data_IF_405270915477
#
_entry.id   IF_405270915477
#
_cell.length_a   1.000
_cell.length_b   1.000
_cell.length_c   1.000
_cell.angle_alpha   90.00
_cell.angle_beta   90.00
_cell.angle_gamma   90.00
#
_symmetry.space_group_name_H-M   'P 1'
#
loop_
_entity.id
_entity.type
_entity.pdbx_description
1 polymer ?
#
# COMPACT_ATOMS: atom_id res chain seq x y z
N UNK A 1 36.69 -32.79 -27.00
CA UNK A 1 38.49 -32.33 -26.69
C UNK A 1 38.70 -31.70 -26.07
N UNK A 2 39.36 -32.04 -24.80
CA UNK A 2 39.76 -31.02 -24.00
C UNK A 2 40.22 -29.98 -23.81
N UNK A 3 39.21 -28.56 -23.77
CA UNK A 3 39.87 -27.57 -23.74
C UNK A 3 41.61 -27.19 -23.34
N UNK A 4 41.63 -28.06 -22.41
CA UNK A 4 42.93 -27.70 -21.81
C UNK A 4 44.03 -28.23 -22.81
N UNK A 5 43.65 -28.97 -23.76
CA UNK A 5 44.69 -29.60 -24.87
C UNK A 5 44.89 -28.72 -25.95
N UNK A 6 44.28 -27.84 -26.60
CA UNK A 6 43.93 -27.16 -27.65
C UNK A 6 44.33 -26.08 -26.87
N UNK A 7 45.17 -25.30 -26.12
CA UNK A 7 45.93 -23.94 -25.79
C UNK A 7 47.32 -24.74 -25.89
N UNK A 8 47.46 -26.04 -25.66
CA UNK A 8 49.00 -26.56 -25.92
C UNK A 8 48.78 -26.65 -27.56
N UNK A 9 48.16 -26.98 -28.11
CA UNK A 9 47.93 -27.38 -29.66
C UNK A 9 48.19 -25.79 -30.48
N UNK A 10 47.42 -24.96 -29.73
CA UNK A 10 47.79 -23.42 -30.21
C UNK A 10 49.20 -22.71 -29.96
N UNK A 11 49.59 -23.33 -29.16
CA UNK A 11 51.00 -22.76 -28.72
C UNK A 11 51.92 -23.13 -29.55
N UNK A 12 51.83 -24.32 -30.17
CA UNK A 12 53.29 -25.15 -31.26
C UNK A 12 52.70 -25.09 -32.62
N UNK A 13 51.02 -24.97 -32.60
CA UNK A 13 50.72 -24.23 -34.24
C UNK A 13 51.32 -22.63 -34.59
N UNK A 14 50.70 -21.83 -33.73
CA UNK A 14 51.37 -20.52 -33.79
C UNK A 14 52.59 -20.37 -33.69
N UNK A 15 53.84 -20.88 -32.80
CA UNK A 15 54.90 -20.89 -33.19
C UNK A 15 55.38 -20.86 -34.44
N UNK A 16 55.00 -22.28 -34.87
CA UNK A 16 55.09 -22.80 -36.15
C UNK A 16 54.75 -21.98 -37.27
N UNK A 17 53.84 -21.69 -37.22
CA UNK A 17 53.27 -20.77 -38.38
C UNK A 17 53.56 -19.30 -38.69
N UNK A 18 54.53 -18.73 -37.24
CA UNK A 18 55.25 -17.63 -37.17
C UNK A 18 56.71 -18.15 -37.80
N UNK A 19 56.71 -19.07 -37.15
CA UNK A 19 58.53 -19.62 -38.05
C UNK A 19 58.24 -19.87 -38.96
N UNK A 20 57.38 -20.89 -40.04
CA UNK A 20 57.03 -20.81 -41.28
C UNK A 20 57.02 -19.63 -42.10
N UNK A 21 56.06 -18.67 -41.64
CA UNK A 21 56.38 -17.63 -42.79
C UNK A 21 57.13 -16.07 -43.09
N UNK A 22 57.92 -16.35 -41.29
CA UNK A 22 59.26 -15.27 -41.46
C UNK A 22 60.24 -16.17 -41.63
N UNK A 23 61.16 -17.00 -41.83
CA UNK A 23 61.87 -17.71 -42.07
C UNK A 23 62.51 -17.83 -43.50
N UNK A 24 61.53 -17.38 -44.14
CA UNK A 24 62.14 -17.55 -45.71
C UNK A 24 63.07 -15.74 -46.48
N UNK A 25 62.29 -15.01 -45.35
CA UNK A 25 62.32 -13.34 -45.30
C UNK A 25 63.53 -13.12 -43.87
N UNK A 26 64.61 -13.99 -43.47
CA UNK A 26 65.50 -13.80 -42.07
C UNK A 26 66.17 -13.15 -42.50
N UNK A 27 66.70 -12.73 -44.13
CA UNK A 27 67.80 -11.41 -44.39
C UNK A 27 67.42 -10.64 -44.36
N UNK A 28 66.07 -10.24 -44.50
CA UNK A 28 64.81 -8.87 -44.45
C UNK A 28 64.66 -8.21 -43.67
N UNK A 29 64.42 -9.35 -42.61
CA UNK A 29 63.59 -9.00 -41.07
C UNK A 29 64.56 -8.55 -39.87
N UNK A 30 64.74 -7.49 -39.47
CA UNK A 30 65.61 -7.39 -37.98
C UNK A 30 64.71 -8.42 -37.14
N UNK A 31 65.73 -9.41 -36.43
CA UNK A 31 65.74 -10.14 -35.53
C UNK A 31 64.49 -9.84 -34.04
N UNK A 32 64.64 -8.37 -33.97
CA UNK A 32 63.70 -7.48 -33.29
C UNK A 32 62.03 -7.79 -33.63
N UNK A 33 62.22 -7.41 -34.69
CA UNK A 33 60.53 -7.52 -35.05
C UNK A 33 60.01 -8.80 -35.11
N UNK A 34 60.74 -10.06 -35.37
CA UNK A 34 60.68 -11.61 -35.58
C UNK A 34 60.22 -11.97 -33.95
N UNK A 35 61.08 -11.54 -33.22
CA UNK A 35 60.72 -11.89 -31.58
C UNK A 35 59.26 -10.64 -30.94
N UNK A 36 58.95 -9.09 -32.00
CA UNK A 36 57.63 -9.20 -31.33
C UNK A 36 56.56 -9.69 -32.01
N UNK A 37 56.73 -10.37 -33.14
CA UNK A 37 56.12 -11.36 -33.81
C UNK A 37 55.72 -13.24 -33.00
N UNK A 38 56.98 -13.12 -32.21
CA UNK A 38 56.53 -14.44 -31.39
C UNK A 38 56.16 -13.84 -29.91
N UNK A 39 56.28 -12.69 -29.48
CA UNK A 39 55.55 -12.20 -28.25
C UNK A 39 53.86 -12.37 -28.55
N UNK A 40 53.41 -11.77 -29.07
CA UNK A 40 52.07 -11.61 -30.30
C UNK A 40 51.43 -12.69 -30.21
N UNK A 41 52.24 -14.04 -30.34
CA UNK A 41 51.62 -15.60 -30.21
C UNK A 41 51.45 -16.15 -29.11
N UNK A 42 52.23 -15.53 -28.21
CA UNK A 42 52.46 -15.76 -26.81
C UNK A 42 51.48 -15.19 -25.81
N UNK A 43 51.01 -13.78 -25.93
CA UNK A 43 49.97 -12.99 -25.78
C UNK A 43 48.73 -13.32 -25.72
N UNK A 44 48.63 -13.98 -27.22
CA UNK A 44 47.31 -14.41 -27.98
C UNK A 44 47.42 -15.91 -27.01
N UNK A 45 48.05 -16.85 -26.91
CA UNK A 45 47.92 -17.80 -26.32
C UNK A 45 47.76 -17.68 -24.63
N UNK A 46 48.45 -17.00 -23.87
CA UNK A 46 48.25 -16.09 -22.60
C UNK A 46 46.81 -15.94 -22.61
N UNK A 47 45.79 -15.35 -23.50
CA UNK A 47 44.70 -14.58 -23.75
C UNK A 47 43.52 -15.53 -23.27
N UNK A 48 43.66 -16.55 -24.64
CA UNK A 48 42.35 -17.66 -24.51
C UNK A 48 42.36 -18.80 -23.61
N UNK A 49 43.90 -19.16 -23.65
CA UNK A 49 44.02 -20.24 -23.13
C UNK A 49 45.09 -20.12 -21.46
N UNK A 50 44.96 -19.02 -21.25
CA UNK A 50 45.88 -19.16 -19.85
C UNK A 50 47.47 -19.59 -19.62
N UNK A 51 47.85 -18.78 -18.67
CA UNK A 51 49.01 -19.05 -18.41
C UNK A 51 50.42 -20.40 -18.82
N UNK A 52 49.78 -21.59 -18.45
CA UNK A 52 50.44 -22.71 -18.53
C UNK A 52 51.02 -22.77 -20.52
N UNK A 53 50.04 -22.65 -21.11
CA UNK A 53 49.46 -22.60 -22.50
C UNK A 53 50.83 -21.45 -23.00
N UNK A 54 50.80 -20.76 -22.84
CA UNK A 54 51.56 -19.48 -23.30
C UNK A 54 53.14 -19.30 -22.40
N UNK A 55 53.65 -20.37 -21.32
CA UNK A 55 54.78 -20.74 -20.95
C UNK A 55 55.52 -21.21 -22.11
N UNK A 56 55.14 -22.67 -22.53
CA UNK A 56 55.44 -23.26 -23.22
C UNK A 56 55.26 -22.57 -24.37
N UNK A 57 54.74 -21.53 -25.23
CA UNK A 57 54.55 -20.89 -26.49
C UNK A 57 55.89 -19.75 -26.57
N UNK A 58 56.36 -19.49 -25.34
CA UNK A 58 57.43 -18.53 -25.10
C UNK A 58 58.91 -19.17 -25.19
N UNK A 59 58.85 -20.65 -24.58
CA UNK A 59 59.52 -21.62 -24.29
C UNK A 59 60.07 -22.14 -26.02
N UNK A 60 59.29 -22.04 -26.59
CA UNK A 60 59.36 -22.71 -28.27
C UNK A 60 59.69 -21.08 -28.99
N UNK A 61 58.96 -20.00 -28.84
CA UNK A 61 59.39 -19.16 -29.57
C UNK A 61 60.99 -18.82 -29.03
N UNK A 62 61.19 -18.96 -27.78
CA UNK A 62 62.56 -18.85 -27.44
C UNK A 62 63.58 -19.81 -28.38
N UNK A 63 63.24 -20.60 -28.46
CA UNK A 63 64.22 -21.70 -29.42
C UNK A 63 63.97 -21.70 -30.87
N UNK A 64 62.83 -21.23 -31.53
CA UNK A 64 62.57 -20.89 -32.57
C UNK A 64 63.39 -19.76 -32.92
N UNK A 65 63.38 -18.82 -31.91
CA UNK A 65 64.02 -17.60 -32.61
C UNK A 65 65.48 -17.29 -32.67
N UNK A 66 65.52 -18.01 -31.58
CA UNK A 66 68.07 -18.64 -31.47
C UNK A 66 68.17 -19.34 -32.83
N UNK A 67 67.23 -20.28 -33.02
CA UNK A 67 68.04 -21.48 -33.95
C UNK A 67 67.70 -21.16 -35.59
N UNK A 68 66.18 -20.19 -35.94
CA UNK A 68 66.14 -19.86 -36.98
C UNK A 68 66.55 -18.39 -37.30
N UNK A 69 66.88 -17.50 -36.40
CA UNK A 69 66.57 -16.47 -36.74
C UNK A 69 67.99 -15.28 -36.28
N UNK A 70 68.54 -15.90 -35.28
CA UNK A 70 70.21 -15.33 -34.43
C UNK A 70 71.31 -15.85 -35.41
N UNK A 71 72.00 -15.50 -35.98
CA UNK A 71 73.51 -16.13 -36.05
C UNK A 71 74.52 -16.90 -35.03
N UNK A 72 74.92 -17.91 -35.02
CA UNK A 72 75.06 -18.27 -36.62
C UNK A 72 73.75 -19.02 -36.51
N UNK A 73 73.26 -19.15 -38.26
CA UNK A 73 71.84 -19.97 -38.20
C UNK A 73 71.96 -21.56 -37.88
N UNK A 74 70.91 -22.28 -37.19
CA UNK A 74 70.81 -23.61 -37.10
C UNK A 74 71.43 -24.15 -36.22
N UNK A 75 71.95 -23.27 -35.26
CA UNK A 75 72.70 -24.08 -33.88
C UNK A 75 71.79 -23.35 -32.90
N UNK A 76 71.84 -23.61 -31.50
CA UNK A 76 71.88 -23.35 -30.63
C UNK A 76 72.89 -22.06 -29.97
N UNK A 77 73.87 -22.10 -30.66
CA UNK A 77 75.12 -21.47 -29.65
C UNK A 77 74.59 -19.91 -30.01
N UNK A 78 74.78 -19.11 -29.05
CA UNK A 78 74.70 -17.36 -29.35
C UNK A 78 75.79 -17.04 -29.11
N UNK A 79 76.55 -16.51 -30.33
CA UNK A 79 77.74 -15.60 -30.68
C UNK A 79 78.14 -14.41 -30.29
N UNK A 80 76.90 -13.44 -30.35
CA UNK A 80 76.78 -12.17 -29.68
C UNK A 80 76.24 -11.92 -28.22
N UNK A 81 76.68 -11.13 -27.42
CA UNK A 81 76.21 -10.73 -25.90
C UNK A 81 74.96 -9.87 -26.04
N UNK A 82 74.48 -9.51 -27.54
CA UNK A 82 73.48 -8.59 -27.66
C UNK A 82 71.92 -9.37 -27.53
N UNK A 83 72.53 -10.85 -28.36
CA UNK A 83 71.08 -11.94 -28.43
C UNK A 83 70.95 -12.24 -27.06
N UNK A 84 71.73 -12.57 -25.78
CA UNK A 84 71.59 -12.71 -24.72
C UNK A 84 70.76 -11.78 -23.83
N UNK A 85 70.99 -10.90 -23.79
CA UNK A 85 69.98 -9.18 -23.49
C UNK A 85 68.61 -9.48 -24.36
N UNK A 86 68.48 -9.93 -25.80
CA UNK A 86 67.21 -10.40 -26.14
C UNK A 86 66.06 -11.39 -25.31
N UNK A 87 67.23 -12.27 -25.85
CA UNK A 87 66.17 -13.21 -25.21
C UNK A 87 66.03 -13.14 -23.59
N UNK A 88 66.91 -13.01 -22.73
CA UNK A 88 66.19 -12.74 -21.72
C UNK A 88 65.03 -11.90 -21.50
N UNK A 89 64.94 -10.30 -22.19
CA UNK A 89 64.25 -9.59 -22.23
C UNK A 89 62.28 -10.22 -22.82
N UNK A 90 62.74 -11.05 -24.02
CA UNK A 90 61.76 -11.82 -24.41
C UNK A 90 61.08 -12.64 -23.24
N UNK A 91 62.37 -13.74 -22.61
CA UNK A 91 61.41 -14.73 -21.56
C UNK A 91 60.93 -14.15 -20.34
N UNK A 92 61.37 -12.78 -19.77
CA UNK A 92 61.16 -12.27 -18.36
C UNK A 92 59.33 -11.56 -18.88
N UNK A 93 59.38 -10.60 -20.50
CA UNK A 93 58.38 -9.96 -20.95
C UNK A 93 57.83 -10.59 -21.28
N UNK A 94 57.62 -12.25 -21.30
CA UNK A 94 56.53 -12.97 -21.89
C UNK A 94 55.97 -14.15 -20.32
N UNK A 95 56.81 -14.19 -19.55
CA UNK A 95 56.46 -14.74 -18.34
C UNK A 95 55.06 -13.49 -17.86
N UNK A 96 55.75 -12.26 -17.60
CA UNK A 96 55.07 -10.98 -17.07
C UNK A 96 53.67 -11.20 -17.73
N UNK A 97 53.33 -10.85 -18.96
CA UNK A 97 52.40 -10.51 -19.44
C UNK A 97 51.06 -12.41 -19.39
N UNK A 98 52.47 -13.21 -19.08
CA UNK A 98 51.43 -14.81 -18.59
C UNK A 98 51.13 -14.93 -17.43
N UNK A 99 51.36 -14.56 -16.09
CA UNK A 99 51.17 -13.82 -14.87
C UNK A 99 50.21 -12.72 -15.11
N UNK A 100 50.20 -12.34 -15.61
CA UNK A 100 49.58 -10.70 -15.62
C UNK A 100 47.75 -11.18 -16.05
N UNK A 101 47.76 -11.89 -17.31
CA UNK A 101 46.42 -12.52 -17.85
C UNK A 101 45.99 -13.47 -17.10
N UNK A 102 47.06 -14.43 -16.19
CA UNK A 102 46.01 -15.19 -15.09
C UNK A 102 45.74 -14.56 -14.08
N UNK A 103 46.39 -13.78 -13.49
CA UNK A 103 45.68 -13.03 -12.73
C UNK A 103 44.43 -12.09 -13.26
N UNK A 104 44.21 -11.19 -14.05
CA UNK A 104 43.45 -10.52 -14.34
C UNK A 104 41.85 -11.39 -14.92
N UNK A 105 42.25 -12.85 -14.74
CA UNK A 105 41.13 -14.14 -15.46
C UNK A 105 40.63 -14.13 -14.12
N UNK A 106 41.47 -14.57 -12.87
CA UNK A 106 40.85 -14.83 -11.85
C UNK A 106 40.10 -13.72 -11.02
N UNK A 107 40.23 -12.61 -11.05
CA UNK A 107 39.85 -11.68 -10.58
C UNK A 107 38.79 -11.10 -11.28
N UNK A 108 38.04 -11.61 -12.60
CA UNK A 108 37.42 -11.67 -13.44
C UNK A 108 36.35 -12.76 -13.06
N UNK A 109 36.85 -14.20 -12.49
CA UNK A 109 36.17 -14.69 -12.47
C UNK A 109 35.35 -14.93 -10.60
N UNK A 110 35.81 -14.07 -9.90
CA UNK A 110 35.87 -14.00 -8.28
C UNK A 110 35.29 -12.76 -8.40
N UNK A 111 35.12 -11.90 -9.24
CA UNK A 111 33.94 -10.52 -9.84
C UNK A 111 32.76 -11.32 -9.85
N UNK A 112 32.86 -11.84 -10.74
CA UNK A 112 31.46 -13.00 -11.43
C UNK A 112 30.79 -13.59 -10.34
N UNK A 113 31.74 -14.72 -9.45
CA UNK A 113 30.71 -15.48 -8.22
C UNK A 113 29.91 -14.36 -7.15
N UNK A 114 30.91 -13.18 -6.89
CA UNK A 114 31.03 -11.88 -5.95
C UNK A 114 29.50 -11.53 -6.35
N UNK A 115 29.43 -11.48 -7.61
CA UNK A 115 28.08 -10.73 -8.25
C UNK A 115 27.20 -11.50 -8.37
N UNK A 116 27.14 -12.78 -8.35
CA UNK A 116 26.25 -13.73 -8.31
C UNK A 116 25.61 -14.27 -7.11
N UNK A 117 26.29 -14.29 -6.14
CA UNK A 117 26.00 -14.13 -4.79
C UNK A 117 24.94 -13.05 -4.41
N UNK A 118 25.83 -12.10 -4.56
CA UNK A 118 24.82 -10.31 -4.11
C UNK A 118 23.53 -10.36 -4.84
N UNK A 119 22.96 -11.03 -6.36
CA UNK A 119 21.99 -11.37 -6.56
C UNK A 119 21.20 -12.13 -6.17
N UNK A 120 21.68 -13.26 -5.80
CA UNK A 120 20.99 -14.56 -5.04
C UNK A 120 20.50 -13.58 -3.79
N UNK A 121 21.81 -13.12 -2.70
CA UNK A 121 21.29 -12.57 -1.71
C UNK A 121 19.67 -11.22 -1.74
N UNK A 122 20.47 -10.83 -2.53
CA UNK A 122 18.96 -9.61 -3.22
C UNK A 122 17.66 -10.03 -3.37
N UNK A 123 17.69 -11.19 -3.79
CA UNK A 123 16.17 -12.08 -4.10
C UNK A 123 15.97 -12.37 -2.74
N UNK A 124 16.72 -13.28 -1.77
CA UNK A 124 16.19 -13.89 -0.95
C UNK A 124 15.92 -12.40 0.27
N UNK A 125 16.40 -11.41 0.07
CA UNK A 125 16.33 -10.37 0.78
C UNK A 125 14.48 -9.85 0.31
N UNK A 126 14.78 -9.58 -0.89
CA UNK A 126 13.28 -9.18 -1.28
C UNK A 126 12.61 -9.98 -1.10
N UNK A 127 12.34 -11.43 -1.18
CA UNK A 127 11.06 -12.51 -1.18
C UNK A 127 10.97 -12.50 0.45
N UNK A 128 12.14 -11.92 1.30
CA UNK A 128 11.32 -12.01 2.96
C UNK A 128 10.87 -11.21 2.84
N UNK A 129 10.82 -9.96 2.60
CA UNK A 129 10.30 -8.27 2.67
C UNK A 129 8.70 -8.95 2.14
N UNK A 130 8.74 -8.93 1.46
CA UNK A 130 7.20 -9.16 1.03
C UNK A 130 6.66 -10.40 1.69
N UNK A 131 7.03 -11.51 2.17
CA UNK A 131 6.45 -12.02 3.59
C UNK A 131 6.30 -11.69 4.58
N UNK A 132 7.23 -10.63 4.60
CA UNK A 132 6.66 -10.10 6.33
C UNK A 132 5.99 -8.91 6.41
N UNK A 133 6.15 -7.91 4.98
CA UNK A 133 5.13 -7.39 4.94
C UNK A 133 3.60 -7.42 4.59
N UNK A 134 3.19 -8.81 3.82
CA UNK A 134 1.83 -9.40 3.83
C UNK A 134 1.85 -10.10 5.04
N UNK A 135 2.46 -10.56 5.81
CA UNK A 135 2.04 -11.54 7.55
C UNK A 135 1.45 -9.89 8.58
N UNK A 136 2.51 -8.80 8.47
CA UNK A 136 2.24 -7.73 9.09
C UNK A 136 0.49 -7.40 8.70
N UNK A 137 0.66 -7.11 7.38
CA UNK A 137 -0.68 -6.51 6.80
C UNK A 137 -1.57 -7.11 7.18
N UNK A 138 -1.56 -8.85 7.01
CA UNK A 138 -2.96 -9.88 7.81
C UNK A 138 -2.87 -9.64 8.73
N UNK A 139 -1.78 -9.73 10.20
CA UNK A 139 -2.00 -9.44 11.38
C UNK A 139 -2.81 -8.34 11.97
N UNK A 140 -2.44 -7.04 10.92
CA UNK A 140 -3.23 -5.70 11.41
C UNK A 140 -4.61 -5.80 11.32
N UNK A 141 -4.66 -6.81 10.25
CA UNK A 141 -6.44 -7.03 9.67
C UNK A 141 -6.95 -8.04 10.48
N UNK A 142 -6.20 -8.79 11.20
CA UNK A 142 -6.82 -10.09 12.19
C UNK A 142 -7.26 -9.04 13.71
N UNK A 143 -6.28 -8.47 13.92
CA UNK A 143 -6.08 -7.27 14.89
C UNK A 143 -7.81 -6.06 15.24
N UNK A 144 -7.67 -5.52 13.89
CA UNK A 144 -8.25 -4.76 13.46
C UNK A 144 -9.88 -5.45 14.05
N UNK A 145 -10.40 -6.98 12.68
CA UNK A 145 -11.38 -7.54 12.86
C UNK A 145 -11.58 -8.14 14.60
N UNK A 146 -10.43 -8.45 15.18
CA UNK A 146 -11.23 -9.09 16.98
C UNK A 146 -11.69 -7.68 17.52
N UNK A 147 -10.95 -6.03 17.20
CA UNK A 147 -11.27 -5.35 18.28
C UNK A 147 -12.78 -4.71 17.99
N UNK A 148 -13.24 -5.00 16.59
CA UNK A 148 -14.52 -4.70 16.10
C UNK A 148 -15.43 -5.83 16.59
N UNK A 149 -14.82 -6.86 16.71
CA UNK A 149 -16.01 -8.15 17.15
C UNK A 149 -16.27 -7.40 18.48
N UNK A 150 -14.93 -7.30 19.51
CA UNK A 150 -15.13 -7.06 20.90
C UNK A 150 -15.84 -5.85 21.08
N UNK A 151 -15.99 -4.51 20.31
CA UNK A 151 -16.91 -3.75 20.22
C UNK A 151 -18.27 -3.88 19.74
N UNK A 152 -18.54 -4.62 19.39
CA UNK A 152 -20.00 -5.16 18.28
C UNK A 152 -20.53 -5.41 19.86
N UNK A 153 -20.11 -6.77 20.32
CA UNK A 153 -20.17 -7.45 21.30
C UNK A 153 -20.33 -6.58 22.65
N UNK A 154 -19.96 -5.66 23.03
CA UNK A 154 -20.22 -4.08 24.00
C UNK A 154 -21.47 -4.28 23.98
N UNK A 155 -21.14 -3.54 22.86
CA UNK A 155 -22.57 -2.33 22.15
C UNK A 155 -24.14 -2.65 21.54
N UNK A 156 -23.66 -4.59 21.84
CA UNK A 156 -25.01 -5.36 21.69
C UNK A 156 -25.25 -5.73 23.23
N UNK A 157 -24.52 -5.84 23.91
CA UNK A 157 -24.53 -6.62 25.52
C UNK A 157 -25.38 -5.24 26.52
N UNK A 158 -25.03 -4.10 26.16
CA UNK A 158 -25.88 -2.80 26.67
C UNK A 158 -27.54 -2.68 26.87
N UNK A 159 -27.82 -2.48 25.55
CA UNK A 159 -29.38 -2.70 25.57
C UNK A 159 -29.92 -3.89 25.97
N UNK A 160 -29.09 -4.96 25.40
CA UNK A 160 -30.13 -6.16 25.93
C UNK A 160 -29.93 -6.38 27.49
N UNK A 161 -28.67 -5.92 27.96
CA UNK A 161 -29.17 -5.93 29.98
C UNK A 161 -30.01 -5.05 30.16
N UNK A 162 -30.02 -3.87 29.68
CA UNK A 162 -31.18 -3.13 29.73
C UNK A 162 -32.77 -4.05 29.96
N UNK A 163 -32.88 -3.88 28.26
CA UNK A 163 -33.88 -4.79 28.34
C UNK A 163 -34.40 -5.89 29.49
N UNK A 164 -33.08 -6.61 29.71
CA UNK A 164 -33.57 -8.00 30.43
C UNK A 164 -33.71 -7.48 32.06
N UNK A 165 -32.72 -6.61 32.53
CA UNK A 165 -33.49 -5.89 33.48
C UNK A 165 -35.00 -5.10 33.92
N UNK A 166 -35.06 -4.72 32.85
CA UNK A 166 -36.55 -4.23 32.79
C UNK A 166 -37.70 -5.61 32.83
N UNK A 167 -37.01 -6.39 31.97
CA UNK A 167 -38.20 -7.67 31.70
C UNK A 167 -38.14 -7.93 33.57
N UNK A 168 -36.97 -8.46 33.78
CA UNK A 168 -36.88 -9.22 34.94
C UNK A 168 -37.86 -8.91 36.22
N UNK A 169 -38.04 -7.12 36.42
CA UNK A 169 -38.21 -6.75 37.64
C UNK A 169 -40.02 -6.47 37.17
N UNK A 170 -40.39 -6.64 35.50
CA UNK A 170 -41.88 -6.32 35.87
C UNK A 170 -42.15 -8.04 35.93
N UNK A 171 -41.38 -9.22 35.34
CA UNK A 171 -41.82 -10.50 35.47
C UNK A 171 -41.84 -10.74 37.01
N UNK A 172 -40.99 -10.45 38.14
CA UNK A 172 -41.47 -10.43 39.40
C UNK A 172 -42.05 -10.18 39.98
N UNK A 173 -42.72 -8.90 39.80
CA UNK A 173 -43.96 -8.13 40.33
C UNK A 173 -45.05 -8.97 40.01
N UNK A 174 -45.52 -9.27 38.60
CA UNK A 174 -46.49 -10.29 38.37
C UNK A 174 -46.42 -11.47 38.90
N UNK A 175 -45.40 -12.07 39.45
CA UNK A 175 -45.17 -13.20 39.94
C UNK A 175 -44.93 -13.27 41.33
N UNK A 176 -45.37 -12.33 41.69
CA UNK A 176 -45.16 -12.04 43.46
C UNK A 176 -44.06 -12.48 44.02
N UNK A 177 -42.67 -12.49 43.14
CA UNK A 177 -41.23 -13.02 44.06
C UNK A 177 -40.84 -11.49 44.39
N UNK A 178 -41.35 -11.06 45.30
CA UNK A 178 -39.49 -10.40 45.99
C UNK A 178 -39.54 -10.90 47.06
N UNK A 179 -38.41 -11.31 47.13
CA UNK A 179 -37.22 -11.91 47.81
C UNK A 179 -37.23 -10.74 49.00
N UNK A 180 -37.54 -10.90 50.25
CA UNK A 180 -37.80 -10.03 51.13
C UNK A 180 -39.06 -8.99 51.67
N UNK A 181 -39.54 -9.78 52.30
CA UNK A 181 -40.70 -8.63 53.24
C UNK A 181 -41.33 -7.57 53.34
N UNK A 182 -40.70 -6.91 51.85
CA UNK A 182 -41.17 -5.44 51.65
C UNK A 182 -41.77 -5.75 50.07
N UNK A 183 -42.97 -5.92 49.62
CA UNK A 183 -43.93 -5.79 48.33
C UNK A 183 -43.32 -4.25 47.78
N UNK A 184 -42.52 -4.26 46.77
CA UNK A 184 -42.36 -3.23 45.98
C UNK A 184 -43.33 -3.54 44.88
N UNK A 185 -44.73 -2.66 45.31
CA UNK A 185 -46.04 -3.15 44.04
C UNK A 185 -45.28 -1.46 43.50
N UNK A 186 -44.45 -1.94 42.16
CA UNK A 186 -44.29 -0.57 40.64
C UNK A 186 -45.52 -0.24 40.67
N UNK A 187 -45.49 1.31 40.79
CA UNK A 187 -46.79 2.22 40.56
C UNK A 187 -47.14 2.05 38.93
N UNK A 188 -47.94 2.71 38.39
CA UNK A 188 -48.46 2.55 36.57
C UNK A 188 -47.35 3.72 36.34
N UNK A 189 -46.85 4.35 36.77
CA UNK A 189 -45.60 5.31 36.13
C UNK A 189 -44.16 4.48 35.82
N UNK A 190 -43.93 3.47 37.17
CA UNK A 190 -42.86 2.90 36.71
C UNK A 190 -42.84 1.76 36.03
N UNK A 191 -44.15 0.85 35.59
CA UNK A 191 -44.69 -0.02 34.74
C UNK A 191 -44.11 0.51 33.20
N UNK A 192 -44.61 1.61 33.37
CA UNK A 192 -44.52 2.53 31.78
C UNK A 192 -43.32 2.76 31.44
N UNK A 193 -42.42 2.88 32.12
CA UNK A 193 -41.15 3.59 32.23
C UNK A 193 -40.01 2.25 31.90
N UNK A 194 -40.54 1.29 32.47
CA UNK A 194 -39.72 -0.06 31.98
C UNK A 194 -39.90 -0.62 30.79
N UNK A 195 -41.07 -0.41 30.28
CA UNK A 195 -41.90 -0.65 29.22
C UNK A 195 -41.04 0.34 27.87
N UNK A 196 -41.07 2.00 27.89
CA UNK A 196 -40.39 2.53 27.29
C UNK A 196 -38.86 2.28 27.13
N UNK A 197 -38.55 1.73 28.09
CA UNK A 197 -36.69 1.53 28.23
C UNK A 197 -36.75 0.33 26.86
N UNK A 198 -37.76 -0.37 27.45
CA UNK A 198 -37.48 -1.47 26.82
C UNK A 198 -37.64 -1.39 25.49
N UNK A 199 -38.93 -0.85 25.32
CA UNK A 199 -39.09 -0.24 24.00
C UNK A 199 -37.73 0.44 22.86
N UNK A 200 -37.44 1.75 23.33
CA UNK A 200 -36.38 2.42 22.88
C UNK A 200 -35.02 1.52 22.91
N UNK A 201 -34.94 0.49 24.06
CA UNK A 201 -33.22 -0.21 23.83
C UNK A 201 -33.57 -1.49 22.28
N UNK A 202 -34.73 -1.47 22.56
CA UNK A 202 -35.40 -2.84 21.37
C UNK A 202 -35.03 -2.02 19.81
N UNK A 203 -35.55 -0.47 19.69
CA UNK A 203 -35.30 -0.10 18.32
C UNK A 203 -33.76 0.73 18.43
N UNK A 204 -33.25 0.91 19.19
CA UNK A 204 -31.39 1.06 19.72
C UNK A 204 -31.06 0.16 18.54
N UNK A 205 -30.98 -1.23 19.30
CA UNK A 205 -30.38 -2.49 18.82
C UNK A 205 -30.92 -2.69 17.39
N UNK A 206 -31.97 -2.31 16.95
CA UNK A 206 -32.47 -2.97 15.30
C UNK A 206 -31.84 -1.58 14.64
N UNK A 207 -31.61 -0.41 14.80
CA UNK A 207 -30.41 0.41 14.25
C UNK A 207 -29.06 0.18 14.15
N UNK A 208 -29.03 -0.58 15.02
CA UNK A 208 -27.46 -0.86 15.29
C UNK A 208 -27.19 -2.56 14.30
N UNK A 209 -27.74 -3.05 14.06
CA UNK A 209 -28.06 -4.36 13.76
C UNK A 209 -28.51 -4.18 11.92
N UNK A 210 -28.92 -3.01 11.60
CA UNK A 210 -29.05 -2.45 10.33
C UNK A 210 -28.14 -1.49 10.40
N UNK A 211 -27.49 -0.97 10.64
CA UNK A 211 -26.29 -0.78 10.68
C UNK A 211 -24.83 -1.03 10.31
N UNK A 212 -24.72 -2.58 11.01
CA UNK A 212 -23.49 -3.78 10.84
C UNK A 212 -24.43 -4.04 9.35
N UNK A 213 -25.22 -4.74 8.74
CA UNK A 213 -25.47 -5.18 7.14
C UNK A 213 -25.03 -3.95 6.32
N UNK A 214 -25.88 -3.05 6.29
CA UNK A 214 -25.23 -1.32 5.82
C UNK A 214 -23.79 -1.35 5.41
N UNK A 215 -23.10 -1.06 6.42
CA UNK A 215 -21.56 -1.52 6.51
C UNK A 215 -21.08 -2.41 5.73
N UNK A 216 -21.79 -3.94 5.95
CA UNK A 216 -21.20 -5.39 5.29
C UNK A 216 -21.38 -5.20 4.04
N UNK A 217 -22.90 -4.73 3.67
CA UNK A 217 -22.60 -4.18 2.19
C UNK A 217 -22.00 -3.33 1.60
N UNK A 218 -21.67 -2.61 1.68
CA UNK A 218 -20.74 -1.34 1.30
C UNK A 218 -18.99 -2.10 1.38
N UNK A 219 -18.75 -3.03 2.16
CA UNK A 219 -17.46 -3.67 2.49
C UNK A 219 -17.56 -4.49 0.81
N UNK A 220 -18.63 -4.97 1.18
CA UNK A 220 -18.54 -6.02 -0.70
C UNK A 220 -18.82 -5.26 -1.25
N UNK A 221 -19.13 -4.40 -1.78
CA UNK A 221 -19.28 -3.54 -2.95
C UNK A 221 -20.64 -4.09 -3.18
N UNK A 222 -21.62 -4.48 -2.95
CA UNK A 222 -22.60 -5.00 -3.35
C UNK A 222 -24.04 -3.92 -2.40
N UNK A 223 -23.68 -2.74 -1.95
CA UNK A 223 -24.71 -2.18 -2.24
C UNK A 223 -25.30 -1.35 -3.56
N UNK A 224 -26.35 -2.26 -3.79
CA UNK A 224 -27.15 -2.36 -4.89
C UNK A 224 -28.04 -0.53 -4.82
N UNK A 225 -27.92 0.58 -5.51
CA UNK A 225 -28.64 1.41 -5.92
C UNK A 225 -29.70 1.14 -6.12
N UNK A 226 -30.80 1.87 -6.27
CA UNK A 226 -31.81 2.27 -6.78
C UNK A 226 -32.00 3.81 -7.44
N UNK A 227 -31.19 4.02 -8.06
CA UNK A 227 -30.93 5.16 -8.41
C UNK A 227 -32.57 6.04 -9.23
N UNK A 228 -32.84 7.09 -8.66
CA UNK A 228 -34.01 7.46 -9.09
C UNK A 228 -34.05 9.06 -9.55
N UNK A 229 -34.99 9.58 -10.50
CA UNK A 229 -34.44 11.31 -10.57
C UNK A 229 -35.41 11.28 -9.35
N UNK A 230 -35.16 12.41 -8.50
CA UNK A 230 -35.37 13.59 -7.42
C UNK A 230 -34.96 14.73 -7.15
N UNK A 231 -35.53 14.84 -6.48
CA UNK A 231 -35.36 16.68 -6.20
C UNK A 231 -34.54 16.49 -4.69
N UNK A 232 -33.86 17.08 -4.23
CA UNK A 232 -33.34 17.59 -3.11
C UNK A 232 -33.89 17.95 -1.63
N UNK A 233 -35.09 18.63 -2.12
CA UNK A 233 -36.18 19.01 -1.44
C UNK A 233 -37.20 17.76 -0.60
N UNK A 234 -36.80 17.29 -1.48
CA UNK A 234 -37.90 15.71 -1.27
C UNK A 234 -36.99 14.98 -0.14
N UNK A 235 -35.61 15.11 -0.70
CA UNK A 235 -34.38 14.30 0.13
C UNK A 235 -34.52 14.62 1.82
N UNK A 236 -34.39 16.01 1.54
CA UNK A 236 -34.19 16.98 2.73
C UNK A 236 -35.70 17.03 3.61
N UNK A 237 -36.66 17.15 2.91
CA UNK A 237 -37.98 16.77 3.93
C UNK A 237 -38.19 15.26 4.45
N UNK A 238 -38.09 14.20 3.43
CA UNK A 238 -37.86 12.58 4.13
C UNK A 238 -37.01 12.96 5.24
N UNK A 239 -35.47 13.28 5.10
CA UNK A 239 -34.95 13.18 6.25
C UNK A 239 -35.44 13.98 7.49
N UNK A 240 -35.80 14.99 7.18
CA UNK A 240 -36.43 15.68 8.48
C UNK A 240 -37.30 15.18 9.51
N UNK A 241 -38.67 14.76 8.47
CA UNK A 241 -39.65 14.18 9.32
C UNK A 241 -39.01 12.96 10.08
N UNK A 242 -38.10 12.21 9.52
CA UNK A 242 -37.70 10.90 10.60
C UNK A 242 -37.06 11.55 11.66
N UNK A 243 -36.08 12.88 11.28
CA UNK A 243 -35.58 13.41 12.56
C UNK A 243 -36.31 14.19 13.87
N UNK A 244 -37.34 15.02 13.19
CA UNK A 244 -38.46 15.12 14.29
C UNK A 244 -38.38 14.87 15.77
N UNK A 245 -38.34 13.91 16.46
CA UNK A 245 -38.32 13.12 17.56
C UNK A 245 -36.96 13.99 18.13
N UNK A 246 -35.53 14.36 17.57
CA UNK A 246 -34.31 14.85 18.26
C UNK A 246 -34.25 15.90 17.86
N UNK A 247 -34.64 16.58 17.00
CA UNK A 247 -34.99 18.21 16.68
C UNK A 247 -35.68 18.62 17.15
N UNK A 248 -36.63 18.18 18.08
CA UNK A 248 -37.94 18.92 18.58
C UNK A 248 -36.83 20.25 19.89
N UNK A 249 -37.73 21.23 19.82
CA UNK A 249 -36.72 22.31 20.62
C UNK A 249 -35.50 22.83 20.01
N UNK A 250 -35.72 22.64 18.41
CA UNK A 250 -34.15 23.40 17.85
C UNK A 250 -34.59 23.86 16.88
N UNK A 251 -33.89 24.87 15.84
CA UNK A 251 -34.83 25.55 14.84
C UNK A 251 -33.95 24.61 14.21
N UNK A 252 -34.50 24.42 12.93
CA UNK A 252 -33.32 23.77 11.78
C UNK A 252 -33.60 24.81 10.79
N UNK A 253 -32.51 25.88 10.47
CA UNK A 253 -32.74 26.12 8.81
C UNK A 253 -32.32 25.60 7.89
N UNK A 254 -33.47 25.30 6.74
CA UNK A 254 -33.19 25.14 5.40
C UNK A 254 -33.16 25.83 4.34
N UNK A 255 -31.75 25.76 4.14
CA UNK A 255 -30.86 27.00 2.78
C UNK A 255 -31.16 26.15 1.48
N UNK A 256 -31.76 26.34 0.26
CA UNK A 256 -31.84 25.70 -0.93
C UNK A 256 -31.79 26.75 -1.75
N UNK A 257 -30.71 26.38 -2.85
CA UNK A 257 -30.35 27.50 -3.71
C UNK A 257 -32.06 27.09 -4.76
N UNK A 258 -32.37 28.30 -5.46
CA UNK A 258 -33.28 28.51 -5.84
C UNK A 258 -33.09 27.66 -7.39
N UNK A 259 -34.01 26.52 -8.02
CA UNK A 259 -33.79 26.11 -9.43
C UNK A 259 -32.58 24.93 -9.48
N UNK A 260 -32.07 24.21 -8.28
CA UNK A 260 -31.47 23.14 -8.40
C UNK A 260 -31.81 22.04 -8.90
N UNK A 261 -30.92 21.95 -10.19
CA UNK A 261 -31.47 20.84 -11.14
C UNK A 261 -31.53 19.05 -10.55
N UNK A 262 -32.22 18.26 -10.82
CA UNK A 262 -33.08 16.79 -10.39
C UNK A 262 -31.00 16.24 -10.17
N UNK A 263 -31.51 15.16 -9.29
CA UNK A 263 -30.52 13.98 -9.30
C UNK A 263 -31.04 12.95 -9.45
N UNK A 264 -29.80 12.27 -9.89
CA UNK A 264 -29.84 10.61 -10.18
C UNK A 264 -29.92 10.22 -9.28
N UNK A 265 -30.53 9.70 -7.49
CA UNK A 265 -30.03 8.82 -6.72
C UNK A 265 -30.84 8.07 -5.99
N UNK A 266 -30.54 7.06 -5.45
CA UNK A 266 -31.58 6.51 -4.30
C UNK A 266 -31.99 7.15 -3.33
N UNK A 267 -33.06 7.69 -3.30
CA UNK A 267 -33.38 8.66 -2.15
C UNK A 267 -33.73 8.42 -0.92
N UNK A 268 -34.22 7.56 -0.76
CA UNK A 268 -34.03 6.65 0.38
C UNK A 268 -32.52 6.42 1.17
N UNK A 269 -31.57 5.91 0.27
CA UNK A 269 -30.06 6.08 0.66
C UNK A 269 -29.53 7.33 1.28
N UNK A 270 -30.10 7.92 -0.13
CA UNK A 270 -29.46 9.80 0.47
C UNK A 270 -30.09 10.17 1.75
N UNK A 271 -31.25 10.35 1.83
CA UNK A 271 -31.92 10.94 2.88
C UNK A 271 -31.65 10.08 4.08
N UNK A 272 -30.91 8.92 4.40
CA UNK A 272 -30.51 8.27 5.38
C UNK A 272 -29.17 9.25 5.83
N UNK A 273 -28.25 9.69 4.79
CA UNK A 273 -26.99 10.33 5.42
C UNK A 273 -27.45 11.45 5.94
N UNK A 274 -28.46 12.11 5.11
CA UNK A 274 -28.87 13.69 5.93
C UNK A 274 -29.69 13.33 6.98
N UNK A 275 -30.26 12.37 7.50
CA UNK A 275 -30.52 11.88 9.00
C UNK A 275 -29.38 11.65 9.48
N UNK A 276 -28.22 10.98 9.40
CA UNK A 276 -27.69 10.75 9.69
C UNK A 276 -26.64 11.79 9.89
N UNK A 277 -26.59 13.02 9.61
CA UNK A 277 -25.76 14.14 9.57
C UNK A 277 -26.59 14.91 10.32
N UNK A 278 -27.95 15.06 10.59
CA UNK A 278 -28.72 15.69 11.34
C UNK A 278 -28.83 15.35 12.86
N UNK A 279 -29.00 14.48 13.03
CA UNK A 279 -28.75 13.21 14.44
C UNK A 279 -27.64 13.42 15.31
N UNK A 280 -26.49 13.88 14.06
CA UNK A 280 -25.22 13.90 14.93
C UNK A 280 -25.03 15.28 14.95
N UNK A 281 -25.33 16.05 13.87
CA UNK A 281 -25.70 17.74 14.67
C UNK A 281 -26.76 17.69 15.88
N UNK A 282 -27.19 17.45 16.14
CA UNK A 282 -28.64 17.21 17.54
C UNK A 282 -27.60 16.61 18.71
N UNK A 283 -27.24 15.65 18.55
CA UNK A 283 -25.96 15.25 19.76
C UNK A 283 -25.04 16.15 20.00
N UNK A 284 -24.32 16.43 19.08
CA UNK A 284 -22.66 16.98 19.36
C UNK A 284 -23.21 18.44 19.75
N UNK A 285 -24.06 18.93 19.73
CA UNK A 285 -24.69 20.59 19.62
C UNK A 285 -25.34 20.74 21.12
N UNK A 286 -24.89 21.71 21.83
CA UNK A 286 -25.93 22.19 22.86
C UNK A 286 -27.03 22.36 22.70
N UNK A 287 -27.89 21.89 23.50
CA UNK A 287 -28.99 22.27 23.42
C UNK A 287 -29.98 23.69 23.36
N UNK A 288 -31.11 23.99 21.81
CA UNK A 288 -31.48 25.44 21.66
C UNK A 288 -30.63 26.12 20.60
N UNK A 289 -29.62 24.73 19.89
CA UNK A 289 -28.94 26.17 19.12
C UNK A 289 -29.59 25.57 17.66
N UNK A 290 -29.01 26.36 16.73
CA UNK A 290 -29.72 25.77 15.05
C UNK A 290 -28.81 25.22 14.70
N UNK A 291 -29.35 24.25 13.87
CA UNK A 291 -28.99 22.99 12.87
C UNK A 291 -29.36 23.77 11.15
N UNK A 292 -28.42 24.18 10.49
CA UNK A 292 -28.04 24.34 9.15
C UNK A 292 -28.14 23.25 8.51
N UNK A 293 -29.25 22.93 7.26
CA UNK A 293 -28.88 22.31 6.36
C UNK A 293 -29.06 23.23 4.89
N UNK A 294 -27.85 23.19 4.02
CA UNK A 294 -28.04 23.76 2.94
C UNK A 294 -27.75 22.98 1.36
N UNK A 295 -27.97 23.50 0.68
CA UNK A 295 -28.08 22.54 -0.73
C UNK A 295 -27.63 24.09 -1.88
N UNK A 296 -26.36 23.86 -2.73
CA UNK A 296 -26.31 24.46 -3.54
C UNK A 296 -25.92 23.95 -4.56
N UNK A 297 -25.84 24.51 -6.06
CA UNK A 297 -24.34 24.04 -6.95
C UNK A 297 -22.86 24.25 -6.91
N UNK A 298 -22.14 23.10 -6.93
CA UNK A 298 -21.05 23.50 -7.35
C UNK A 298 -20.56 23.69 -8.68
N UNK A 299 -19.06 24.37 -8.44
CA UNK A 299 -18.53 24.59 -10.36
C UNK A 299 -18.23 23.64 -10.94
N UNK A 300 -17.94 22.35 -10.41
CA UNK A 300 -18.02 21.25 -10.74
C UNK A 300 -19.11 20.18 -11.18
N UNK A 301 -20.26 21.21 -11.83
CA UNK A 301 -21.73 20.41 -11.95
C UNK A 301 -22.05 19.43 -11.10
N UNK A 302 -21.57 19.42 -9.75
CA UNK A 302 -22.26 18.55 -8.20
C UNK A 302 -23.30 19.55 -8.29
N UNK A 303 -24.07 18.94 -7.06
CA UNK A 303 -25.21 19.52 -6.30
C UNK A 303 -24.20 19.31 -4.71
N UNK A 304 -23.38 20.28 -3.97
CA UNK A 304 -23.26 20.36 -2.82
C UNK A 304 -24.62 20.45 -2.00
N UNK A 305 -24.48 19.14 -0.81
CA UNK A 305 -25.03 19.50 0.65
C UNK A 305 -24.82 19.38 1.60
N UNK A 306 -24.99 20.60 2.86
CA UNK A 306 -24.17 20.45 4.14
C UNK A 306 -25.51 20.87 4.81
N UNK A 307 -24.88 19.91 6.33
CA UNK A 307 -25.33 19.93 7.79
C UNK A 307 -24.48 20.76 8.33
N UNK A 308 -24.79 21.54 9.02
CA UNK A 308 -24.16 22.56 10.00
C UNK A 308 -24.17 22.67 11.15
N UNK A 309 -23.65 22.23 12.37
CA UNK A 309 -23.94 22.76 13.75
C UNK A 309 -23.29 23.76 14.68
N UNK A 310 -23.50 23.76 15.95
CA UNK A 310 -23.14 24.59 16.49
C UNK A 310 -22.13 24.02 17.91
N UNK A 311 -21.73 22.83 17.38
CA UNK A 311 -20.99 22.36 18.93
C UNK A 311 -19.58 22.70 18.72
N UNK A 312 -18.60 21.80 19.38
CA UNK A 312 -17.33 22.16 19.85
C UNK A 312 -16.47 22.03 18.31
N UNK A 313 -17.09 21.29 17.39
CA UNK A 313 -16.55 21.02 16.44
C UNK A 313 -15.18 19.58 16.26
N UNK A 314 -14.77 19.48 15.36
CA UNK A 314 -14.44 18.70 14.98
C UNK A 314 -12.72 18.91 14.85
N UNK A 315 -11.54 18.19 15.25
CA UNK A 315 -9.97 18.73 15.19
C UNK A 315 -9.85 18.07 13.97
N UNK A 316 -8.71 19.21 13.24
CA UNK A 316 -8.28 18.67 11.75
C UNK A 316 -7.65 17.56 11.65
N UNK A 317 -6.96 17.21 12.57
CA UNK A 317 -6.03 15.68 12.77
C UNK A 317 -7.43 14.47 12.93
N UNK A 318 -8.09 14.46 13.19
CA UNK A 318 -9.50 13.50 13.78
C UNK A 318 -10.63 13.93 11.96
N UNK A 319 -10.69 14.51 11.30
CA UNK A 319 -11.81 15.12 10.39
C UNK A 319 -11.60 14.02 9.36
N UNK A 320 -10.96 13.32 8.79
CA UNK A 320 -10.69 11.88 8.22
C UNK A 320 -11.04 11.12 8.68
N UNK A 321 -10.53 10.51 9.95
CA UNK A 321 -10.76 8.99 10.59
C UNK A 321 -12.32 9.68 11.53
N UNK A 322 -12.87 10.24 11.71
CA UNK A 322 -14.02 10.21 11.92
C UNK A 322 -15.25 9.55 11.02
N UNK A 323 -14.70 8.95 9.75
CA UNK A 323 -15.40 8.32 8.77
C UNK A 323 -14.66 6.95 9.02
N UNK A 324 -13.90 7.07 9.68
CA UNK A 324 -13.10 5.56 9.79
C UNK A 324 -14.47 4.52 10.68
N UNK A 325 -14.73 3.20 10.51
CA UNK A 325 -15.72 2.20 11.19
C UNK A 325 -15.69 2.41 12.74
N UNK A 326 -16.53 2.24 13.61
CA UNK A 326 -16.45 2.36 15.08
C UNK A 326 -15.68 3.32 15.99
N UNK A 327 -14.92 4.50 14.63
CA UNK A 327 -14.07 5.41 15.17
C UNK A 327 -14.83 7.00 15.93
N UNK A 328 -14.52 6.92 17.46
CA UNK A 328 -15.34 7.73 18.28
C UNK A 328 -14.37 9.17 18.38
N UNK A 329 -14.29 9.81 18.45
CA UNK A 329 -13.64 11.16 18.98
C UNK A 329 -14.00 11.53 20.59
N UNK A 330 -13.41 10.35 21.36
CA UNK A 330 -13.31 11.11 22.65
C UNK A 330 -11.95 11.72 23.20
N UNK A 331 -12.08 12.93 24.02
CA UNK A 331 -11.39 13.72 24.90
C UNK A 331 -10.65 12.89 25.49
N UNK A 332 -9.63 13.20 25.65
CA UNK A 332 -8.63 12.10 26.34
C UNK A 332 -8.90 13.01 27.65
N UNK A 333 -9.92 12.22 28.64
CA UNK A 333 -9.57 12.83 30.32
C UNK A 333 -11.16 13.04 30.85
N UNK A 334 -12.25 12.96 29.83
CA UNK A 334 -13.42 13.18 30.07
C UNK A 334 -14.01 12.21 30.50
N UNK A 335 -14.23 11.69 31.59
CA UNK A 335 -15.27 10.64 32.15
C UNK A 335 -16.40 11.60 32.69
N UNK A 336 -17.21 12.24 31.58
CA UNK A 336 -18.18 12.35 31.91
C UNK A 336 -19.03 11.77 31.60
N UNK A 337 -19.81 11.22 32.24
CA UNK A 337 -21.21 10.86 32.65
C UNK A 337 -22.29 10.82 31.07
N UNK A 338 -22.08 12.27 30.73
CA UNK A 338 -22.97 12.13 29.49
C UNK A 338 -22.21 12.16 28.21
N UNK A 339 -21.76 11.45 27.72
CA UNK A 339 -21.37 11.32 26.28
C UNK A 339 -22.50 11.00 25.59
N UNK A 340 -22.99 11.61 24.76
CA UNK A 340 -23.87 11.16 23.51
C UNK A 340 -23.75 9.53 22.93
N UNK A 341 -24.53 8.62 22.94
CA UNK A 341 -24.81 7.29 22.39
C UNK A 341 -24.33 7.66 21.13
N UNK A 342 -23.24 6.94 20.74
CA UNK A 342 -23.41 6.41 19.28
C UNK A 342 -21.77 5.18 18.99
N UNK A 343 -22.42 4.71 17.98
CA UNK A 343 -21.68 3.36 17.67
C UNK A 343 -20.65 3.53 16.91
N UNK A 344 -20.44 4.75 16.21
CA UNK A 344 -19.11 5.06 15.55
C UNK A 344 -19.61 4.77 13.91
N UNK A 345 -20.48 3.76 13.61
CA UNK A 345 -20.81 3.43 12.54
C UNK A 345 -21.29 4.55 11.32
N UNK A 346 -22.46 6.02 11.68
CA UNK A 346 -22.80 6.68 11.25
C UNK A 346 -22.10 7.21 9.52
N UNK A 347 -21.46 7.90 10.38
CA UNK A 347 -20.91 9.05 9.19
C UNK A 347 -19.97 7.90 8.27
N UNK A 348 -19.51 6.67 8.73
CA UNK A 348 -18.75 5.38 7.61
C UNK A 348 -19.92 4.92 6.51
N UNK A 349 -20.99 4.81 7.35
CA UNK A 349 -22.07 4.48 6.31
C UNK A 349 -22.50 5.80 5.44
N UNK A 350 -22.30 6.82 6.03
CA UNK A 350 -23.21 7.85 4.63
C UNK A 350 -21.83 8.17 4.22
N UNK A 351 -20.52 7.83 4.43
CA UNK A 351 -19.29 8.32 3.59
C UNK A 351 -19.73 6.55 2.26
N UNK A 352 -19.89 5.67 2.80
CA UNK A 352 -20.24 4.37 1.62
C UNK A 352 -21.38 4.66 0.62
N UNK A 353 -22.34 5.56 1.33
CA UNK A 353 -23.54 5.64 0.36
C UNK A 353 -23.11 6.96 -0.29
N UNK A 354 -22.64 7.91 -0.12
CA UNK A 354 -22.00 8.63 -0.65
C UNK A 354 -20.74 8.87 -1.77
N UNK A 355 -20.10 7.83 -1.84
CA UNK A 355 -19.16 7.29 -2.24
C UNK A 355 -19.75 6.09 -3.30
N UNK A 356 -20.71 5.58 -3.23
CA UNK A 356 -21.61 4.43 -3.82
C UNK A 356 -22.52 5.60 -5.31
N UNK A 357 -22.71 7.00 -5.05
CA UNK A 357 -23.36 7.90 -5.68
C UNK A 357 -21.95 9.01 -6.55
N UNK A 358 -20.99 8.15 -6.27
CA UNK A 358 -19.50 8.73 -6.83
C UNK A 358 -19.35 10.66 -6.41
N UNK A 359 -20.25 10.70 -5.34
CA UNK A 359 -19.99 12.01 -4.70
C UNK A 359 -18.74 12.16 -3.31
N UNK A 360 -18.51 12.72 -2.92
CA UNK A 360 -17.57 13.23 -2.15
C UNK A 360 -17.97 13.50 -0.78
N UNK A 361 -17.67 13.36 0.32
CA UNK A 361 -18.38 13.60 1.64
C UNK A 361 -16.61 14.27 2.30
N UNK A 362 -16.67 14.97 3.23
CA UNK A 362 -15.63 15.68 4.37
C UNK A 362 -15.84 16.99 4.70
N UNK A 363 -15.38 16.81 5.69
CA UNK A 363 -15.73 18.02 7.12
C UNK A 363 -14.54 19.01 7.38
N UNK A 364 -16.15 20.26 7.66
CA UNK A 364 -15.40 21.46 7.59
C UNK A 364 -15.88 22.53 8.84
N UNK A 365 -15.33 23.43 8.99
CA UNK A 365 -15.31 24.17 10.28
C UNK A 365 -16.59 24.91 10.27
N UNK A 366 -17.47 25.20 11.24
CA UNK A 366 -18.81 25.42 10.98
C UNK A 366 -18.64 27.01 10.82
N UNK A 367 -19.89 28.22 10.82
CA UNK A 367 -19.70 29.23 10.12
C UNK A 367 -18.57 29.96 11.13
N UNK A 368 -17.66 31.21 11.45
CA UNK A 368 -16.96 32.15 12.40
C UNK A 368 -16.36 31.12 12.74
N UNK A 369 -15.80 29.98 12.32
CA UNK A 369 -14.55 28.51 12.98
C UNK A 369 -15.62 27.58 14.44
N UNK A 370 -16.63 27.99 14.68
CA UNK A 370 -17.01 27.16 15.51
C UNK A 370 -18.53 26.05 14.98
N UNK A 371 -18.13 24.87 16.00
CA UNK A 371 -19.10 24.13 15.24
C UNK A 371 -18.94 22.87 14.26
N UNK A 372 -19.36 22.37 13.79
CA UNK A 372 -18.88 21.19 12.81
C UNK A 372 -19.55 21.38 11.57
N UNK A 373 -19.62 21.73 10.59
CA UNK A 373 -19.87 21.33 8.60
C UNK A 373 -19.98 19.79 8.20
N UNK A 374 -20.89 19.05 7.82
CA UNK A 374 -20.34 18.11 7.15
C UNK A 374 -20.89 18.35 6.09
N UNK A 375 -20.03 18.01 4.80
CA UNK A 375 -20.41 18.72 3.55
C UNK A 375 -20.36 17.44 2.51
N UNK A 376 -21.62 17.03 2.07
CA UNK A 376 -20.75 16.29 0.50
C UNK A 376 -21.51 16.63 -0.50
N UNK A 377 -21.05 15.87 -1.69
CA UNK A 377 -21.75 15.84 -3.49
C UNK A 377 -22.63 15.21 -3.56
N UNK A 378 -23.08 15.18 -4.56
CA UNK A 378 -23.92 14.38 -5.61
C UNK A 378 -23.97 14.87 -6.75
N UNK A 379 -23.95 14.10 -7.72
CA UNK A 379 -23.96 14.03 -9.02
C UNK A 379 -25.66 14.74 -9.77
N UNK A 380 -25.48 15.86 -10.63
CA UNK A 380 -26.57 16.03 -11.37
C UNK A 380 -26.93 15.39 -12.14
N UNK A 381 -28.18 14.99 -12.70
CA UNK A 381 -28.34 13.91 -13.41
C UNK A 381 -28.41 14.40 -15.43
N UNK A 382 -28.14 13.73 -16.01
CA UNK A 382 -27.88 14.31 -17.63
C UNK A 382 -29.27 14.18 -18.17
N UNK A 383 -29.73 15.59 -18.34
CA UNK A 383 -31.52 15.86 -19.24
C UNK A 383 -31.16 14.81 -20.57
N UNK A 384 -30.15 14.32 -21.04
CA UNK A 384 -30.27 13.56 -21.97
C UNK A 384 -30.83 12.28 -21.50
N UNK A 385 -30.81 11.66 -20.58
CA UNK A 385 -31.53 10.31 -20.53
C UNK A 385 -33.00 10.06 -19.54
N UNK A 386 -33.41 10.90 -19.69
CA UNK A 386 -35.00 11.45 -20.13
C UNK A 386 -36.03 10.77 -21.00
N UNK A 387 -35.53 10.31 -22.08
CA UNK A 387 -36.08 10.05 -23.05
C UNK A 387 -36.06 8.25 -23.66
N UNK A 388 -35.69 7.66 -22.82
CA UNK A 388 -35.78 6.01 -22.67
C UNK A 388 -36.82 4.93 -22.26
#
# INVERSE_FOLDING_TARGET
MNLRWAGYFGAVVGTRVVTASLAPFHEQINSTTVALAFLLVVLFVALFWGSRPALLASVLGMFCLNFFFLPPLYTLSIAHSQNWVALTVFFTTALAVGQLSARAKRRQEEAEEGRREIERLYQELQSAFERASQAEALRQSEKLKSALLDAVTHDLRTPLTSIKASITTLLDEVRGRSQEEQFVTLDQESRLEMMEVIDEESDRLNRFIGGLIDLARIEAGELRLRRRWGTVDEIISTALVRAEPFTRGREVEVHIEKELPVVSVDERAVSEVVYTLVDNAAKYSPVGTSIRISAQRSDDGMIMMAVEDKGDGIAVDLRERVFDKFFRATRDGDISTHQPSGTGMGLAIAKGIVEAHEGKIWIESGTGGKGTRVVFTLQIGDEETQIL
#
